data_IF_046020147499
#
_entry.id   IF_046020147499
#
_cell.length_a   1.000
_cell.length_b   1.000
_cell.length_c   1.000
_cell.angle_alpha   90.00
_cell.angle_beta   90.00
_cell.angle_gamma   90.00
#
_symmetry.space_group_name_H-M   'P 1'
#
loop_
_entity.id
_entity.type
_entity.pdbx_description
1 polymer ?
#
# COMPACT_ATOMS: atom_id res chain seq x y z
N UNK A 1 10.30 -24.81 33.10
CA UNK A 1 10.26 -23.41 32.45
C UNK A 1 9.57 -23.70 31.39
N UNK A 2 9.99 -24.76 30.20
CA UNK A 2 8.95 -25.71 29.40
C UNK A 2 8.37 -25.38 29.62
N UNK A 3 7.64 -26.27 30.66
CA UNK A 3 6.20 -27.10 31.34
C UNK A 3 5.06 -25.52 31.58
N UNK A 4 5.88 -24.15 31.76
CA UNK A 4 5.37 -22.85 32.09
C UNK A 4 4.77 -22.34 30.89
N UNK A 5 5.69 -22.57 29.79
CA UNK A 5 5.15 -22.40 28.19
C UNK A 5 4.10 -22.93 27.87
N UNK A 6 3.80 -24.25 27.91
CA UNK A 6 3.34 -25.48 27.23
C UNK A 6 1.99 -25.00 28.32
N UNK A 7 1.74 -24.98 29.28
CA UNK A 7 0.61 -25.00 30.15
C UNK A 7 -0.01 -23.50 29.87
N UNK A 8 0.84 -22.34 29.59
CA UNK A 8 0.36 -20.98 28.67
C UNK A 8 0.06 -20.98 27.38
N UNK A 9 0.91 -22.07 26.35
CA UNK A 9 0.29 -22.53 24.94
C UNK A 9 -1.18 -23.00 25.65
N UNK A 10 -1.51 -24.34 26.12
CA UNK A 10 -2.86 -24.86 26.23
C UNK A 10 -3.81 -24.31 27.11
N UNK A 11 -3.45 -23.67 27.88
CA UNK A 11 -4.38 -22.09 28.08
C UNK A 11 -5.11 -21.67 26.95
N UNK A 12 -4.04 -20.83 26.10
CA UNK A 12 -4.18 -20.01 25.22
C UNK A 12 -4.67 -20.31 23.97
N UNK A 13 -4.19 -21.66 23.41
CA UNK A 13 -4.38 -22.47 22.40
C UNK A 13 -5.50 -23.86 22.11
N UNK A 14 -6.25 -23.19 23.55
CA UNK A 14 -7.19 -24.58 23.94
C UNK A 14 -8.95 -23.61 22.68
N UNK A 15 -9.12 -22.26 22.49
CA UNK A 15 -10.04 -21.76 21.67
C UNK A 15 -9.69 -22.20 20.08
N UNK A 16 -10.38 -22.76 19.20
CA UNK A 16 -10.17 -23.13 17.90
C UNK A 16 -9.87 -21.96 16.87
N UNK A 17 -10.47 -20.46 18.26
CA UNK A 17 -10.74 -19.26 16.66
C UNK A 17 -9.38 -19.14 17.20
N UNK A 18 -8.36 -18.99 18.37
CA UNK A 18 -7.03 -18.61 18.10
C UNK A 18 -6.03 -19.12 17.31
N UNK A 19 -6.17 -20.32 17.21
CA UNK A 19 -5.70 -21.30 16.34
C UNK A 19 -5.92 -20.66 14.78
N UNK A 20 -7.16 -20.63 14.47
CA UNK A 20 -7.35 -19.85 13.30
C UNK A 20 -6.55 -18.48 13.05
N UNK A 21 -6.85 -17.86 13.68
CA UNK A 21 -6.32 -16.82 13.66
C UNK A 21 -4.86 -16.63 13.88
N UNK A 22 -3.92 -17.87 14.39
CA UNK A 22 -2.51 -17.95 14.18
C UNK A 22 -2.48 -18.27 12.69
N UNK A 23 -3.26 -19.28 12.01
CA UNK A 23 -2.74 -20.10 10.77
C UNK A 23 -3.28 -18.92 9.70
N UNK A 24 -4.41 -18.01 10.14
CA UNK A 24 -4.36 -16.80 8.58
C UNK A 24 -3.10 -16.02 8.73
N UNK A 25 -3.31 -15.45 9.93
CA UNK A 25 -1.88 -14.51 10.06
C UNK A 25 -0.83 -15.20 9.57
N UNK A 26 -0.57 -16.52 9.65
CA UNK A 26 0.94 -17.11 9.27
C UNK A 26 0.80 -17.35 7.38
N UNK A 27 -0.11 -17.84 7.43
CA UNK A 27 -0.98 -17.73 6.01
C UNK A 27 -0.48 -16.75 5.12
N UNK A 28 -1.49 -15.09 5.55
CA UNK A 28 -1.23 -14.41 5.05
C UNK A 28 0.03 -13.73 5.03
N UNK A 29 1.07 -13.77 5.90
CA UNK A 29 2.15 -12.94 6.21
C UNK A 29 3.30 -14.05 5.11
N UNK A 30 3.21 -15.13 5.02
CA UNK A 30 3.47 -16.46 4.11
C UNK A 30 3.29 -15.56 2.82
N UNK A 31 1.93 -15.41 2.39
CA UNK A 31 1.40 -14.89 0.85
C UNK A 31 2.30 -13.62 0.66
N UNK A 32 2.05 -12.66 1.92
CA UNK A 32 2.74 -10.97 1.84
C UNK A 32 4.57 -11.46 1.64
N UNK A 33 4.95 -12.24 1.74
CA UNK A 33 6.30 -12.64 1.77
C UNK A 33 6.91 -12.84 0.57
N UNK A 34 6.38 -14.40 0.35
CA UNK A 34 6.48 -15.17 -1.14
C UNK A 34 6.09 -14.26 -2.40
N UNK A 35 4.74 -13.90 -2.32
CA UNK A 35 4.26 -12.69 -3.59
C UNK A 35 4.50 -11.49 -3.57
N UNK A 36 5.48 -10.59 -2.18
CA UNK A 36 5.83 -9.49 -2.24
C UNK A 36 6.34 -8.80 -3.42
N UNK A 37 7.13 -9.20 -4.29
CA UNK A 37 7.68 -8.84 -5.52
C UNK A 37 6.30 -8.60 -6.25
N UNK A 38 5.18 -8.58 -6.43
CA UNK A 38 3.72 -8.84 -7.37
C UNK A 38 2.73 -7.82 -6.39
N UNK A 39 2.99 -8.45 -5.19
CA UNK A 39 2.22 -7.89 -3.99
C UNK A 39 2.14 -6.44 -3.44
N UNK A 40 3.77 -6.23 -3.69
CA UNK A 40 4.16 -4.47 -3.41
C UNK A 40 3.31 -3.38 -4.07
N UNK A 41 4.08 -3.86 -5.43
CA UNK A 41 3.64 -3.00 -6.42
C UNK A 41 1.85 -2.94 -6.86
N UNK A 42 1.66 -3.99 -6.63
CA UNK A 42 -0.01 -4.24 -6.40
C UNK A 42 -0.78 -3.04 -5.33
N UNK A 43 -0.23 -3.13 -4.05
CA UNK A 43 -0.73 -2.71 -2.87
C UNK A 43 -0.62 -1.34 -3.43
N UNK A 44 0.76 -0.41 -3.81
CA UNK A 44 0.87 0.58 -3.88
C UNK A 44 0.26 1.64 -4.59
N UNK A 45 0.12 0.87 -6.17
CA UNK A 45 -1.34 1.17 -7.15
C UNK A 45 -2.67 1.32 -6.47
N UNK A 46 -3.24 0.29 -5.48
CA UNK A 46 -4.54 0.15 -4.87
C UNK A 46 -4.30 1.91 -4.52
N UNK A 47 -3.14 1.53 -3.19
CA UNK A 47 -3.28 3.03 -2.16
C UNK A 47 -3.03 4.15 -3.13
N UNK A 48 -1.79 4.15 -4.20
CA UNK A 48 -2.11 5.44 -5.19
C UNK A 48 -3.56 5.93 -6.31
N UNK A 49 -4.39 4.51 -6.35
CA UNK A 49 -5.77 5.01 -6.75
C UNK A 49 -6.82 5.82 -5.72
N UNK A 50 -6.26 4.96 -4.47
CA UNK A 50 -6.95 5.62 -4.49
C UNK A 50 -7.00 6.92 -3.30
N UNK A 51 -5.84 7.73 -3.25
CA UNK A 51 -5.43 8.53 -3.09
C UNK A 51 -6.04 9.67 -4.01
N UNK A 52 -6.13 9.28 -5.36
CA UNK A 52 -6.21 9.76 -6.47
C UNK A 52 -8.07 10.26 -6.50
N UNK A 53 -8.35 9.17 -6.16
CA UNK A 53 -10.01 9.07 -6.29
C UNK A 53 -10.56 10.10 -5.21
N UNK A 54 -10.28 10.24 -3.75
CA UNK A 54 -10.11 11.75 -3.21
C UNK A 54 -10.27 13.17 -3.59
N UNK A 55 -9.53 13.10 -4.52
CA UNK A 55 -9.42 14.91 -4.86
C UNK A 55 -10.53 14.82 -6.06
N UNK A 56 -10.37 13.23 -6.96
CA UNK A 56 -11.59 13.36 -7.53
C UNK A 56 -12.80 13.59 -7.78
N UNK A 57 -13.11 12.83 -6.53
CA UNK A 57 -14.43 12.57 -5.77
C UNK A 57 -15.40 14.56 -5.34
N UNK A 58 -13.62 15.08 -4.75
CA UNK A 58 -13.89 16.49 -4.18
C UNK A 58 -14.17 17.40 -5.55
N UNK A 59 -13.36 17.42 -7.12
CA UNK A 59 -14.02 17.97 -8.16
C UNK A 59 -15.40 17.70 -8.72
N UNK A 60 -15.78 16.36 -8.46
CA UNK A 60 -16.86 15.69 -8.90
C UNK A 60 -17.75 16.49 -7.80
N UNK A 61 -17.69 16.96 -6.75
CA UNK A 61 -18.91 17.42 -5.91
C UNK A 61 -18.94 19.17 -6.00
N UNK A 62 -17.93 19.56 -6.89
CA UNK A 62 -18.30 20.81 -7.11
C UNK A 62 -19.09 21.27 -8.55
N UNK A 63 -19.44 19.69 -9.20
CA UNK A 63 -20.70 19.83 -10.43
C UNK A 63 -19.75 20.07 -11.40
N UNK A 64 -18.54 19.04 -11.21
CA UNK A 64 -17.67 18.38 -12.35
C UNK A 64 -18.14 17.27 -13.15
N UNK A 65 -18.65 16.81 -14.20
CA UNK A 65 -18.28 15.15 -14.65
C UNK A 65 -17.36 14.69 -14.20
N UNK A 66 -17.56 13.25 -13.95
CA UNK A 66 -16.70 12.81 -13.26
C UNK A 66 -15.31 12.26 -14.39
N UNK A 67 -15.78 12.25 -15.56
CA UNK A 67 -14.60 11.64 -16.48
C UNK A 67 -13.94 13.01 -16.88
N UNK A 68 -14.22 14.53 -16.47
CA UNK A 68 -13.54 15.88 -16.58
C UNK A 68 -12.78 15.31 -15.64
N UNK A 69 -13.32 15.61 -14.48
CA UNK A 69 -13.22 15.63 -12.56
C UNK A 69 -11.51 14.39 -12.66
N UNK A 70 -11.52 13.20 -13.68
CA UNK A 70 -10.73 11.97 -13.25
C UNK A 70 -9.45 12.49 -14.74
N UNK A 71 -9.89 13.27 -15.41
CA UNK A 71 -8.86 13.78 -16.40
C UNK A 71 -8.19 14.79 -16.06
N UNK A 72 -8.69 15.91 -15.28
CA UNK A 72 -7.90 17.03 -14.91
C UNK A 72 -6.86 16.12 -13.75
N UNK A 73 -7.43 15.15 -13.02
CA UNK A 73 -6.60 15.18 -12.06
C UNK A 73 -5.45 13.74 -12.17
N UNK A 74 -5.99 13.17 -13.27
CA UNK A 74 -4.72 12.39 -13.72
C UNK A 74 -3.31 13.52 -14.28
N UNK A 75 -4.23 14.42 -14.92
CA UNK A 75 -3.10 15.29 -15.80
C UNK A 75 -2.67 16.34 -14.87
N UNK A 76 -2.99 16.20 -13.63
CA UNK A 76 -2.35 17.65 -12.75
C UNK A 76 -1.05 16.18 -11.83
N UNK A 77 -1.68 15.46 -11.54
CA UNK A 77 -0.59 13.75 -10.96
C UNK A 77 0.69 13.71 -11.53
N UNK A 78 0.49 13.50 -12.79
CA UNK A 78 1.51 12.83 -14.18
C UNK A 78 2.12 14.83 -14.17
N UNK A 79 1.77 15.51 -14.63
CA UNK A 79 2.32 16.76 -14.38
C UNK A 79 3.34 17.14 -13.35
N UNK A 80 2.66 16.69 -11.61
CA UNK A 80 3.79 17.19 -10.63
C UNK A 80 4.63 15.98 -10.77
N UNK A 81 4.26 14.59 -11.25
CA UNK A 81 5.53 13.56 -11.31
C UNK A 81 6.73 13.88 -12.22
N UNK A 82 6.12 14.67 -13.72
CA UNK A 82 7.45 15.36 -14.06
C UNK A 82 8.25 16.50 -13.72
N UNK A 83 7.52 17.62 -12.99
CA UNK A 83 8.53 18.16 -12.57
C UNK A 83 9.38 17.97 -11.38
N UNK A 84 8.86 16.87 -10.85
CA UNK A 84 9.16 16.54 -9.50
C UNK A 84 10.53 15.70 -10.86
N UNK A 85 10.42 14.66 -11.77
CA UNK A 85 11.43 13.87 -11.94
C UNK A 85 12.90 14.90 -12.87
N UNK A 86 11.88 16.28 -13.80
CA UNK A 86 13.06 17.40 -13.94
C UNK A 86 13.91 17.89 -12.89
N UNK A 87 13.44 18.08 -11.72
CA UNK A 87 14.03 18.45 -10.42
C UNK A 87 15.22 17.92 -9.86
N UNK A 88 14.46 16.24 -9.62
CA UNK A 88 15.62 15.00 -9.27
C UNK A 88 16.53 14.88 -9.88
N UNK A 89 16.39 14.25 -11.58
CA UNK A 89 17.33 14.00 -12.67
C UNK A 89 18.75 15.02 -12.39
N UNK A 90 18.76 16.69 -12.54
CA UNK A 90 19.77 17.02 -12.64
C UNK A 90 20.42 16.86 -11.19
N UNK A 91 19.32 16.90 -10.34
CA UNK A 91 20.39 16.60 -9.03
C UNK A 91 21.14 15.69 -8.58
N UNK A 92 20.36 14.58 -9.32
CA UNK A 92 20.97 13.21 -9.01
C UNK A 92 22.17 12.97 -9.71
N UNK A 93 21.91 13.60 -10.94
CA UNK A 93 23.97 13.38 -11.67
C UNK A 93 24.52 14.05 -11.23
N UNK A 94 23.97 15.60 -10.84
CA UNK A 94 24.93 16.15 -10.19
C UNK A 94 25.64 15.18 -8.72
N UNK A 95 25.04 14.86 -7.91
CA UNK A 95 25.21 14.05 -7.36
C UNK A 95 26.07 12.74 -7.50
N UNK A 96 25.90 12.13 -8.66
CA UNK A 96 26.51 10.63 -9.35
C UNK A 96 28.04 10.97 -9.38
N UNK A 97 28.16 12.77 -9.48
CA UNK A 97 29.39 12.86 -10.72
C UNK A 97 30.76 13.23 -10.05
N UNK A 98 30.33 13.13 -8.52
CA UNK A 98 31.42 13.22 -7.32
C UNK A 98 31.72 11.45 -6.72
#
# INVERSE_FOLDING_TARGET
>A
MLEMLMQWYRRRFSDPEAIALLVILVAGFGILFFFSGLLAPLLVAIVLAYLLEWPTARLENIGCSRRWATSIVLVLFVGILLLMAFVVMPVAWQQGST
#
